data_IF_032602967415
#
_entry.id   IF_032602967415
#
_cell.length_a   1.000
_cell.length_b   1.000
_cell.length_c   1.000
_cell.angle_alpha   90.00
_cell.angle_beta   90.00
_cell.angle_gamma   90.00
#
_symmetry.space_group_name_H-M   'P 1'
#
loop_
_entity.id
_entity.type
_entity.pdbx_description
1 polymer ?
#
# COMPACT_ATOMS: atom_id res chain seq x y z
N UNK A 1 -6.42 8.20 -36.87
CA UNK A 1 -7.55 8.72 -35.56
C UNK A 1 -8.16 7.28 -35.24
N UNK A 2 -7.69 6.77 -34.05
CA UNK A 2 -8.35 5.67 -33.26
C UNK A 2 -8.57 6.36 -32.00
N UNK A 3 -9.88 6.56 -31.88
CA UNK A 3 -10.40 6.92 -30.65
C UNK A 3 -10.18 5.36 -30.09
N UNK A 4 -9.68 5.96 -28.53
CA UNK A 4 -9.10 4.78 -27.52
C UNK A 4 -10.21 5.10 -26.36
N UNK A 5 -11.40 5.07 -26.34
CA UNK A 5 -12.04 4.77 -25.40
C UNK A 5 -11.45 4.63 -23.67
N UNK A 6 -11.42 5.50 -22.72
CA UNK A 6 -10.79 5.69 -21.62
C UNK A 6 -11.59 4.38 -20.85
N UNK A 7 -11.00 3.59 -20.41
CA UNK A 7 -11.48 2.25 -19.88
C UNK A 7 -11.59 2.74 -18.15
N UNK A 8 -12.29 3.38 -17.92
CA UNK A 8 -11.96 3.40 -15.86
C UNK A 8 -12.69 1.85 -15.59
N UNK A 9 -11.35 1.62 -14.78
CA UNK A 9 -11.26 0.37 -14.32
C UNK A 9 -12.47 0.89 -13.30
N UNK A 10 -13.67 0.26 -12.96
CA UNK A 10 -14.63 -0.20 -11.68
C UNK A 10 -14.08 -1.58 -11.37
N UNK A 11 -13.62 -1.42 -10.12
CA UNK A 11 -13.14 -2.52 -9.47
C UNK A 11 -14.50 -2.96 -9.16
N UNK A 12 -15.16 -4.42 -9.55
CA UNK A 12 -16.78 -4.62 -9.83
C UNK A 12 -16.29 -5.87 -7.95
N UNK A 13 -17.01 -5.29 -7.44
CA UNK A 13 -16.79 -6.02 -5.97
C UNK A 13 -18.20 -7.15 -5.92
N UNK A 14 -17.60 -8.56 -5.65
CA UNK A 14 -18.54 -9.41 -6.05
C UNK A 14 -19.61 -9.52 -4.68
N UNK A 15 -20.21 -8.98 -4.59
CA UNK A 15 -21.08 -8.94 -3.30
C UNK A 15 -22.06 -10.11 -3.41
N UNK A 16 -21.84 -10.88 -2.62
CA UNK A 16 -22.94 -11.91 -2.05
C UNK A 16 -23.72 -11.12 -0.98
N UNK A 17 -25.49 -11.90 -1.75
CA UNK A 17 -26.37 -11.04 -0.71
C UNK A 17 -26.41 -11.66 0.59
N UNK A 18 -26.13 -11.24 1.72
CA UNK A 18 -26.77 -11.69 3.09
C UNK A 18 -28.06 -10.75 3.29
N UNK A 19 -29.38 -11.27 3.64
CA UNK A 19 -30.30 -9.94 4.01
C UNK A 19 -29.74 -9.74 5.36
N UNK A 20 -30.58 -8.55 5.64
CA UNK A 20 -30.03 -7.64 6.64
C UNK A 20 -30.76 -7.76 8.15
N UNK A 21 -30.30 -7.40 9.21
CA UNK A 21 -30.73 -6.83 10.01
C UNK A 21 -30.61 -5.54 10.54
N UNK A 22 -31.17 -4.61 11.37
CA UNK A 22 -31.14 -3.54 11.84
C UNK A 22 -30.26 -3.58 13.10
N UNK A 23 -28.90 -2.43 13.36
CA UNK A 23 -28.51 -2.55 14.75
C UNK A 23 -29.50 -1.68 15.91
N UNK A 24 -29.88 -2.87 16.60
CA UNK A 24 -30.39 -2.15 17.77
C UNK A 24 -29.33 -0.94 18.46
N UNK A 25 -29.74 0.42 19.12
CA UNK A 25 -29.33 0.97 19.95
C UNK A 25 -29.19 -0.03 21.42
N UNK A 26 -27.93 -0.01 21.81
CA UNK A 26 -27.54 0.05 23.65
C UNK A 26 -26.38 0.24 24.39
N UNK A 27 -27.01 0.99 25.24
CA UNK A 27 -26.31 2.33 25.80
C UNK A 27 -26.28 0.85 27.10
N UNK A 28 -25.32 0.31 26.96
CA UNK A 28 -24.63 -0.70 28.65
C UNK A 28 -23.59 -0.49 28.67
N UNK A 29 -23.35 0.13 30.04
CA UNK A 29 -21.81 0.07 30.72
C UNK A 29 -21.64 -1.91 31.04
N UNK A 30 -20.82 -2.16 30.00
CA UNK A 30 -20.56 -3.54 30.52
C UNK A 30 -19.30 -3.82 29.76
N UNK A 31 -18.39 -4.50 30.72
CA UNK A 31 -16.96 -4.77 30.75
C UNK A 31 -16.75 -5.88 29.28
N UNK A 32 -17.16 -5.94 28.01
CA UNK A 32 -17.42 -6.79 27.48
C UNK A 32 -15.83 -6.47 26.51
N UNK A 33 -14.99 -7.43 25.97
CA UNK A 33 -14.35 -7.22 24.71
C UNK A 33 -14.86 -6.71 23.60
N UNK A 34 -14.33 -5.55 23.44
CA UNK A 34 -15.20 -4.75 21.88
C UNK A 34 -14.32 -5.69 20.75
N UNK A 35 -15.66 -6.45 19.90
CA UNK A 35 -15.69 -7.05 19.15
C UNK A 35 -14.72 -6.39 17.52
N UNK A 36 -14.89 -5.88 17.46
CA UNK A 36 -14.40 -4.77 16.42
C UNK A 36 -12.84 -5.28 15.92
N UNK A 37 -12.61 -5.12 14.55
CA UNK A 37 -11.66 -5.85 14.33
C UNK A 37 -9.92 -5.13 14.56
N UNK A 38 -10.27 -3.79 14.48
CA UNK A 38 -9.18 -2.67 14.95
C UNK A 38 -9.20 -3.10 16.18
N UNK A 39 -10.08 -3.09 17.33
CA UNK A 39 -9.61 -3.63 18.26
C UNK A 39 -8.94 -5.00 18.61
N UNK A 40 -9.54 -5.83 17.94
CA UNK A 40 -8.54 -7.16 18.29
C UNK A 40 -7.30 -7.34 18.12
N UNK A 41 -7.30 -6.41 16.23
CA UNK A 41 -5.52 -6.18 16.35
C UNK A 41 -4.88 -5.61 16.92
N UNK A 42 -5.26 -4.34 17.84
CA UNK A 42 -4.45 -3.60 18.80
C UNK A 42 -4.39 -4.53 19.86
N UNK A 43 -5.29 -5.59 20.24
CA UNK A 43 -4.78 -6.53 21.32
C UNK A 43 -4.26 -7.40 21.06
N UNK A 44 -3.97 -8.14 20.03
CA UNK A 44 -3.10 -8.87 19.42
C UNK A 44 -1.68 -8.61 19.73
N UNK A 45 -1.31 -7.77 19.04
CA UNK A 45 0.12 -6.93 18.66
C UNK A 45 0.34 -6.35 20.30
N UNK A 46 -0.59 -6.20 21.41
CA UNK A 46 0.00 -5.24 22.44
C UNK A 46 0.68 -6.77 23.42
N UNK A 47 -0.27 -8.03 23.37
CA UNK A 47 -0.37 -9.07 23.96
C UNK A 47 1.35 -9.85 23.27
N UNK A 48 1.84 -9.60 22.00
CA UNK A 48 2.90 -9.92 21.44
C UNK A 48 4.10 -9.24 21.60
N UNK A 49 3.68 -7.76 22.01
CA UNK A 49 4.50 -6.83 22.35
C UNK A 49 4.75 -6.97 24.05
N UNK A 50 4.13 -7.94 24.34
CA UNK A 50 4.08 -7.37 25.97
C UNK A 50 3.97 -5.88 26.80
N UNK A 51 4.56 -5.62 27.69
CA UNK A 51 4.81 -4.44 28.36
C UNK A 51 5.27 -3.13 27.75
N UNK A 52 6.14 -3.60 27.02
CA UNK A 52 6.87 -2.68 25.65
C UNK A 52 6.14 -1.61 25.12
N UNK A 53 5.28 -1.95 24.83
CA UNK A 53 4.35 -1.44 23.46
C UNK A 53 3.88 0.00 24.27
N UNK A 54 3.65 0.21 25.45
CA UNK A 54 3.16 1.73 26.15
C UNK A 54 4.15 2.06 26.48
N UNK A 55 5.29 2.25 26.35
CA UNK A 55 6.38 3.33 26.13
C UNK A 55 6.75 3.79 24.46
N UNK A 56 6.09 3.06 23.59
CA UNK A 56 7.51 3.12 22.40
C UNK A 56 6.68 3.84 21.95
N UNK A 57 7.76 4.65 20.86
CA UNK A 57 7.12 6.24 20.07
C UNK A 57 7.90 5.40 18.84
N UNK A 58 7.10 5.70 17.72
CA UNK A 58 7.91 5.63 16.32
C UNK A 58 9.43 5.79 16.35
N UNK A 59 10.31 6.33 16.89
CA UNK A 59 11.56 6.30 16.82
C UNK A 59 12.46 5.20 17.66
N UNK A 60 11.24 4.51 18.30
CA UNK A 60 11.96 3.59 19.23
C UNK A 60 11.70 2.01 18.72
N UNK A 61 10.79 2.18 17.45
CA UNK A 61 10.15 1.12 17.02
C UNK A 61 11.07 -0.18 16.40
N UNK A 62 11.15 -1.58 16.76
CA UNK A 62 12.51 -2.31 16.37
C UNK A 62 12.58 -2.32 15.38
N UNK A 63 13.37 -2.64 14.36
CA UNK A 63 14.41 -2.85 13.08
C UNK A 63 13.48 -3.92 12.50
N UNK A 64 12.43 -5.00 13.22
CA UNK A 64 11.67 -5.75 12.80
C UNK A 64 10.57 -5.81 13.72
N UNK A 65 9.24 -4.75 13.27
CA UNK A 65 8.51 -4.94 14.03
C UNK A 65 7.56 -5.87 13.71
N UNK A 66 6.71 -6.35 14.72
CA UNK A 66 5.60 -7.64 14.94
C UNK A 66 4.75 -7.71 13.16
N UNK A 67 4.75 -8.47 12.73
CA UNK A 67 4.44 -9.03 11.47
C UNK A 67 2.93 -9.73 11.94
N UNK A 68 1.56 -9.23 11.41
CA UNK A 68 0.40 -10.08 11.39
C UNK A 68 -0.19 -10.14 10.20
N UNK A 69 -1.26 -11.18 10.02
CA UNK A 69 -1.58 -11.97 8.50
C UNK A 69 -2.25 -10.16 8.18
N UNK A 70 -2.03 -9.96 6.97
CA UNK A 70 -2.40 -8.44 6.49
C UNK A 70 -4.02 -8.53 6.18
N UNK A 71 -5.08 -9.28 5.88
CA UNK A 71 -6.22 -9.43 5.55
C UNK A 71 -7.11 -8.69 6.51
N UNK A 72 -6.97 -9.32 8.08
CA UNK A 72 -7.59 -8.58 9.37
C UNK A 72 -7.44 -7.05 9.34
N UNK A 73 -5.86 -6.71 9.22
CA UNK A 73 -5.81 -5.59 9.14
C UNK A 73 -5.95 -4.59 8.02
N UNK A 74 -6.16 -4.88 6.81
CA UNK A 74 -7.17 -4.45 5.73
C UNK A 74 -8.61 -4.39 5.98
N UNK A 75 -9.24 -5.21 6.58
CA UNK A 75 -10.32 -5.08 7.43
C UNK A 75 -10.99 -4.01 8.21
N UNK A 76 -9.75 -4.11 8.77
CA UNK A 76 -9.89 -3.14 9.75
C UNK A 76 -9.73 -1.39 9.49
N UNK A 77 -8.55 -1.52 8.47
CA UNK A 77 -8.67 0.03 7.37
C UNK A 77 -10.02 0.36 6.81
N UNK A 78 -10.65 -0.41 6.15
CA UNK A 78 -11.84 -0.99 5.85
C UNK A 78 -13.01 -0.08 6.53
N UNK A 79 -12.36 -0.88 8.00
CA UNK A 79 -14.26 0.09 8.79
C UNK A 79 -13.36 1.44 9.19
N UNK A 80 -12.56 2.03 9.27
CA UNK A 80 -12.32 3.55 9.57
C UNK A 80 -13.60 4.18 8.75
N UNK A 81 -14.38 4.82 9.33
CA UNK A 81 -15.66 5.80 8.98
C UNK A 81 -15.01 6.69 7.99
N UNK A 82 -15.77 7.18 6.87
CA UNK A 82 -15.42 8.55 6.14
C UNK A 82 -16.22 9.15 6.66
N UNK A 83 -15.88 10.55 6.89
CA UNK A 83 -16.74 11.85 7.10
C UNK A 83 -16.89 12.78 6.15
N UNK A 84 -17.30 13.32 5.07
CA UNK A 84 -17.73 13.32 3.94
C UNK A 84 -17.33 14.94 4.12
N UNK A 85 -17.32 15.81 5.06
CA UNK A 85 -17.27 16.95 5.61
C UNK A 85 -15.62 17.23 5.50
N UNK A 86 -14.82 16.15 5.98
CA UNK A 86 -13.39 16.21 6.60
C UNK A 86 -13.30 16.00 5.36
N UNK A 87 -13.06 14.96 4.51
CA UNK A 87 -12.80 14.95 3.35
C UNK A 87 -13.08 16.26 2.05
N UNK A 88 -14.10 16.23 1.81
CA UNK A 88 -14.30 17.33 1.13
C UNK A 88 -13.61 18.59 1.51
N UNK A 89 -13.21 19.11 2.60
CA UNK A 89 -12.55 19.86 3.21
C UNK A 89 -11.12 20.22 3.30
N UNK A 90 -10.42 18.96 3.30
CA UNK A 90 -9.15 18.27 2.55
C UNK A 90 -8.89 18.97 1.64
N UNK A 91 -9.51 17.86 0.69
CA UNK A 91 -9.66 18.36 -0.82
C UNK A 91 -9.30 19.84 -1.23
N UNK A 92 -9.88 20.68 -0.82
CA UNK A 92 -9.65 21.94 -0.70
C UNK A 92 -8.69 22.81 -0.48
N UNK A 93 -8.30 22.47 1.01
CA UNK A 93 -7.12 23.16 1.89
C UNK A 93 -6.01 22.54 1.43
N UNK A 94 -5.78 20.85 1.33
CA UNK A 94 -4.65 20.45 -0.14
C UNK A 94 -4.38 20.68 -1.20
N UNK A 95 -5.78 21.58 -2.09
CA UNK A 95 -5.16 21.82 -3.27
C UNK A 95 -4.11 23.20 -3.25
N UNK A 96 -4.48 23.90 -2.07
CA UNK A 96 -3.63 25.25 -2.08
C UNK A 96 -2.41 25.12 -1.81
N UNK A 97 -1.78 23.71 -1.39
CA UNK A 97 -0.29 23.31 -0.98
C UNK A 97 0.10 22.23 -2.13
N UNK A 98 -1.06 22.20 -3.05
CA UNK A 98 -0.77 21.15 -4.30
C UNK A 98 -0.66 22.75 -5.53
N UNK A 99 -0.75 23.33 -5.21
CA UNK A 99 -0.28 24.08 -6.54
C UNK A 99 1.14 25.07 -6.69
N UNK A 100 1.71 24.59 -5.40
CA UNK A 100 3.57 24.38 -5.27
C UNK A 100 4.00 23.72 -6.54
N UNK A 101 3.23 22.65 -6.93
CA UNK A 101 3.89 21.78 -7.52
C UNK A 101 4.57 22.19 -8.67
N UNK A 102 5.10 22.39 -9.36
CA UNK A 102 5.65 23.38 -10.72
C UNK A 102 5.28 22.37 -11.95
N UNK A 103 4.87 20.72 -11.69
CA UNK A 103 4.75 20.36 -12.79
C UNK A 103 3.49 19.77 -13.31
N UNK A 104 3.01 20.68 -12.78
CA UNK A 104 1.16 20.27 -12.67
C UNK A 104 0.75 20.70 -13.85
N UNK A 105 1.26 21.21 -14.57
CA UNK A 105 0.76 21.55 -16.27
C UNK A 105 1.19 21.11 -17.36
N UNK A 106 2.48 20.33 -16.88
CA UNK A 106 2.84 19.49 -17.83
C UNK A 106 2.25 18.02 -17.82
N UNK A 107 1.79 17.91 -16.29
CA UNK A 107 1.63 16.38 -16.16
C UNK A 107 0.41 16.50 -16.50
N UNK A 108 -0.55 17.64 -16.49
CA UNK A 108 -1.85 17.47 -17.23
C UNK A 108 -1.72 17.51 -18.68
N UNK A 109 -1.06 18.28 -19.62
CA UNK A 109 -0.74 18.27 -20.84
C UNK A 109 0.81 17.83 -21.29
N UNK A 110 0.69 16.45 -21.09
CA UNK A 110 2.47 16.14 -21.84
C UNK A 110 2.66 15.98 -23.41
N UNK A 111 3.88 16.17 -23.53
CA UNK A 111 4.37 16.08 -24.83
C UNK A 111 3.88 14.83 -25.07
N UNK A 112 3.95 14.84 -26.73
CA UNK A 112 3.19 13.30 -26.92
C UNK A 112 4.49 11.93 -26.70
N UNK A 113 6.05 12.79 -26.19
CA UNK A 113 7.35 11.91 -25.80
C UNK A 113 7.23 11.35 -24.85
N UNK A 114 6.25 12.02 -23.65
CA UNK A 114 6.41 11.59 -22.28
C UNK A 114 5.48 10.26 -22.46
N UNK A 115 6.31 9.07 -21.56
CA UNK A 115 6.13 8.10 -21.71
C UNK A 115 5.22 7.34 -20.94
N UNK A 116 4.77 8.25 -19.81
CA UNK A 116 3.36 7.72 -18.70
C UNK A 116 1.97 8.80 -19.76
N UNK A 117 1.45 7.99 -18.98
CA UNK A 117 -0.01 9.02 -18.60
C UNK A 117 -0.03 10.08 -18.20
N UNK A 118 -0.80 11.28 -19.09
CA UNK A 118 -1.18 12.33 -18.68
C UNK A 118 -2.14 12.25 -17.21
N UNK A 119 -2.11 13.40 -16.27
CA UNK A 119 -2.56 13.14 -15.29
C UNK A 119 -2.76 15.15 -14.60
N UNK A 120 -4.21 14.77 -14.60
CA UNK A 120 -5.23 15.80 -13.61
C UNK A 120 -5.25 15.73 -12.27
N UNK A 121 -4.01 16.62 -11.52
CA UNK A 121 -3.97 16.18 -9.99
C UNK A 121 -4.91 17.27 -9.57
N UNK A 122 -5.07 18.13 -10.04
CA UNK A 122 -6.13 19.33 -9.20
C UNK A 122 -7.35 18.96 -9.56
N UNK A 123 -8.06 18.32 -10.86
CA UNK A 123 -8.80 18.35 -11.24
C UNK A 123 -9.23 16.87 -10.44
N UNK A 124 -8.22 16.10 -10.56
CA UNK A 124 -8.57 14.83 -9.54
C UNK A 124 -8.82 14.86 -8.30
N UNK A 125 -8.00 15.78 -7.50
CA UNK A 125 -8.38 16.14 -6.07
C UNK A 125 -10.33 16.66 -6.33
N UNK A 126 -10.19 17.85 -6.83
CA UNK A 126 -11.59 18.30 -6.93
C UNK A 126 -13.15 16.87 -7.48
N UNK A 127 -12.85 16.34 -8.34
CA UNK A 127 -13.27 15.20 -8.16
C UNK A 127 -13.86 14.43 -7.08
N UNK A 128 -12.22 14.28 -6.56
CA UNK A 128 -12.28 13.56 -5.12
C UNK A 128 -13.44 14.05 -3.84
N UNK A 129 -13.26 15.53 -4.03
CA UNK A 129 -14.33 16.31 -2.94
C UNK A 129 -15.40 15.81 -3.09
N UNK A 130 -15.83 15.26 -4.97
CA UNK A 130 -17.06 15.83 -4.43
C UNK A 130 -17.80 13.94 -4.52
N UNK A 131 -17.07 13.26 -4.38
CA UNK A 131 -17.31 11.52 -4.17
C UNK A 131 -17.16 11.28 -2.78
N UNK A 132 -18.48 10.11 -2.31
CA UNK A 132 -19.01 9.78 -1.21
C UNK A 132 -17.83 8.20 -1.11
N UNK A 133 -17.18 8.63 -0.46
CA UNK A 133 -16.32 7.18 -0.25
C UNK A 133 -17.07 6.16 0.66
N UNK A 134 -16.78 5.17 0.97
CA UNK A 134 -17.17 3.86 1.83
C UNK A 134 -16.52 4.07 3.04
N UNK A 135 -15.18 4.13 3.12
CA UNK A 135 -14.39 3.72 4.25
C UNK A 135 -13.56 5.07 3.73
N UNK A 136 -12.65 5.21 5.06
CA UNK A 136 -11.49 6.44 4.95
C UNK A 136 -10.55 6.32 4.30
N UNK A 137 -10.50 4.55 4.22
CA UNK A 137 -9.09 4.12 3.52
C UNK A 137 -9.25 3.79 2.27
N UNK A 138 -10.62 3.79 1.70
CA UNK A 138 -11.16 4.07 0.18
C UNK A 138 -10.28 5.44 -0.57
N UNK A 139 -10.80 6.79 0.54
CA UNK A 139 -10.22 8.27 0.04
C UNK A 139 -8.75 8.61 0.24
N UNK A 140 -8.10 7.55 1.32
CA UNK A 140 -6.50 7.33 1.16
C UNK A 140 -5.67 7.03 0.08
N UNK A 141 -6.61 5.25 -0.13
CA UNK A 141 -5.92 4.87 -1.45
C UNK A 141 -6.28 5.75 -3.05
N UNK A 142 -7.39 6.59 -2.85
CA UNK A 142 -7.39 7.33 -3.80
C UNK A 142 -6.83 8.54 -4.43
N UNK A 143 -6.49 9.02 -2.89
CA UNK A 143 -5.36 10.10 -2.67
C UNK A 143 -4.19 9.85 -3.23
N UNK A 144 -3.44 8.50 -2.52
CA UNK A 144 -1.92 8.18 -2.68
C UNK A 144 -1.64 7.96 -4.28
N UNK A 145 -2.78 7.16 -4.99
CA UNK A 145 -3.00 6.97 -6.16
C UNK A 145 -2.69 8.07 -7.63
N UNK A 146 -3.83 8.90 -6.79
CA UNK A 146 -3.62 10.37 -7.64
C UNK A 146 -2.40 11.33 -7.88
N UNK A 147 -2.01 11.38 -6.11
CA UNK A 147 -0.22 11.54 -6.15
C UNK A 147 0.44 10.83 -6.93
N UNK A 148 0.77 9.90 -6.96
CA UNK A 148 1.33 8.81 -7.31
C UNK A 148 1.32 8.60 -8.72
N UNK A 149 0.24 8.80 -9.74
CA UNK A 149 -0.02 9.48 -11.28
C UNK A 149 1.30 10.41 -11.29
N UNK A 150 1.40 11.10 -10.65
CA UNK A 150 2.67 11.97 -11.13
C UNK A 150 3.67 11.38 -11.61
N UNK A 151 4.16 10.57 -10.90
CA UNK A 151 5.48 9.90 -11.46
C UNK A 151 6.45 10.72 -10.43
N UNK A 152 6.53 11.06 -9.37
CA UNK A 152 7.27 12.09 -8.86
C UNK A 152 7.80 11.79 -7.53
N UNK A 153 9.09 11.24 -7.32
CA UNK A 153 9.30 11.03 -5.83
C UNK A 153 9.51 11.77 -5.09
N UNK A 154 9.80 13.28 -5.28
CA UNK A 154 9.33 14.82 -4.25
C UNK A 154 8.17 14.94 -4.29
N UNK A 155 7.24 14.16 -4.43
CA UNK A 155 5.79 14.14 -4.97
C UNK A 155 4.97 13.16 -4.18
N UNK A 156 4.69 13.15 -3.28
CA UNK A 156 3.84 12.07 -2.38
C UNK A 156 3.30 13.13 -1.09
N UNK A 157 2.27 11.78 -0.47
CA UNK A 157 1.27 12.25 0.58
C UNK A 157 1.71 11.22 1.42
N UNK A 158 0.70 11.04 2.71
CA UNK A 158 1.10 10.00 3.89
C UNK A 158 -0.33 10.35 4.82
N UNK A 159 -1.57 9.70 3.85
CA UNK A 159 -2.53 9.54 4.71
C UNK A 159 -2.98 9.07 5.92
N UNK A 160 -3.77 9.44 6.60
CA UNK A 160 -4.15 8.72 7.92
C UNK A 160 -4.28 7.26 7.91
N UNK A 161 -5.28 6.39 7.40
CA UNK A 161 -5.12 5.18 7.55
C UNK A 161 -3.79 4.55 6.76
N UNK A 162 -3.25 4.98 5.83
CA UNK A 162 -2.24 4.26 5.34
C UNK A 162 -0.80 4.69 6.03
N UNK A 163 -1.00 5.58 7.06
CA UNK A 163 0.21 5.52 8.45
C UNK A 163 0.48 4.46 9.28
N UNK A 164 -0.58 3.95 9.41
CA UNK A 164 -0.54 2.86 10.46
C UNK A 164 -0.20 1.59 10.52
N UNK A 165 -0.22 1.22 8.81
CA UNK A 165 0.44 -0.51 8.77
C UNK A 165 0.73 -0.28 7.46
N UNK A 166 1.89 -1.08 7.26
CA UNK A 166 2.67 -1.28 5.95
C UNK A 166 2.44 -2.32 5.52
N UNK A 167 1.96 -2.87 4.25
CA UNK A 167 1.83 -4.36 3.54
C UNK A 167 2.95 -4.68 3.15
N UNK A 168 3.44 -6.35 3.11
CA UNK A 168 4.35 -6.71 2.77
C UNK A 168 4.29 -7.93 1.94
N UNK A 169 4.41 -8.39 1.29
CA UNK A 169 4.80 -9.88 0.78
C UNK A 169 5.57 -10.53 1.27
N UNK A 170 5.15 -12.05 2.32
CA UNK A 170 6.61 -12.99 3.06
C UNK A 170 7.17 -13.23 1.89
N UNK A 171 8.29 -12.56 1.52
CA UNK A 171 8.95 -13.17 0.50
C UNK A 171 10.26 -12.60 0.11
N UNK A 172 11.60 -13.12 -0.40
CA UNK A 172 12.98 -12.70 -0.22
C UNK A 172 12.81 -11.86 -2.00
N UNK A 173 11.70 -11.51 -2.21
CA UNK A 173 11.86 -10.80 -3.60
C UNK A 173 11.79 -11.80 -4.53
N UNK A 174 11.94 -10.73 -6.15
CA UNK A 174 11.73 -11.50 -7.51
C UNK A 174 13.08 -11.20 -7.90
N UNK A 175 13.77 -11.43 -9.18
CA UNK A 175 14.59 -10.93 -9.93
C UNK A 175 14.66 -11.39 -11.35
N UNK A 176 14.90 -10.97 -12.38
CA UNK A 176 14.96 -10.52 -13.43
C UNK A 176 16.30 -11.02 -14.42
N UNK A 177 16.62 -12.76 -14.78
CA UNK A 177 18.00 -12.88 -14.71
C UNK A 177 17.85 -13.85 -16.28
N UNK A 178 19.24 -13.31 -17.11
CA UNK A 178 19.70 -14.16 -18.09
C UNK A 178 20.14 -15.10 -18.07
N UNK A 179 19.97 -16.48 -18.65
CA UNK A 179 20.89 -17.40 -17.85
C UNK A 179 22.05 -17.45 -18.65
N UNK A 180 22.62 -16.78 -19.53
CA UNK A 180 23.71 -16.45 -20.47
C UNK A 180 23.96 -15.44 -20.88
N UNK A 181 23.24 -14.21 -20.58
CA UNK A 181 23.41 -12.93 -20.75
C UNK A 181 23.14 -12.24 -22.24
N UNK A 182 22.61 -13.22 -23.24
CA UNK A 182 22.10 -13.14 -23.98
C UNK A 182 20.46 -13.31 -24.50
N UNK A 183 20.76 -14.64 -23.90
CA UNK A 183 19.05 -14.60 -23.91
C UNK A 183 18.28 -13.70 -23.55
N UNK A 184 16.90 -13.54 -23.65
CA UNK A 184 16.04 -12.52 -23.05
C UNK A 184 15.97 -13.33 -21.13
N UNK A 185 15.87 -12.45 -20.17
CA UNK A 185 15.83 -12.89 -19.21
C UNK A 185 14.79 -13.40 -18.82
N UNK A 186 14.74 -14.25 -17.75
CA UNK A 186 13.69 -15.01 -16.86
C UNK A 186 13.53 -14.48 -15.83
N UNK A 187 11.97 -14.65 -14.92
CA UNK A 187 12.00 -14.54 -13.55
C UNK A 187 12.21 -15.71 -12.94
N UNK A 188 12.72 -15.08 -11.51
CA UNK A 188 13.14 -15.98 -10.61
C UNK A 188 12.85 -15.57 -9.49
N UNK A 189 12.85 -16.36 -8.19
CA UNK A 189 13.00 -16.64 -6.60
C UNK A 189 14.02 -15.35 -6.50
N UNK A 190 14.71 -14.55 -5.51
CA UNK A 190 15.69 -14.55 -5.31
C UNK A 190 16.45 -15.80 -5.08
N UNK A 191 15.62 -16.67 -3.85
CA UNK A 191 16.48 -17.81 -3.68
C UNK A 191 16.73 -18.75 -4.49
N UNK A 192 15.89 -18.54 -5.68
CA UNK A 192 16.28 -19.69 -7.16
C UNK A 192 17.59 -18.77 -7.39
N UNK A 193 17.53 -17.80 -7.80
CA UNK A 193 18.81 -17.00 -8.28
C UNK A 193 19.71 -17.07 -7.62
N UNK A 194 19.93 -17.36 -5.73
CA UNK A 194 21.15 -17.48 -5.16
C UNK A 194 21.47 -18.81 -5.41
N UNK A 195 20.59 -20.12 -5.68
CA UNK A 195 21.08 -21.06 -5.87
C UNK A 195 22.09 -21.23 -7.27
N UNK A 196 21.45 -20.63 -8.66
CA UNK A 196 21.50 -20.44 -9.65
C UNK A 196 23.31 -20.02 -9.76
N UNK A 197 23.54 -19.35 -8.64
CA UNK A 197 25.05 -18.67 -8.74
C UNK A 197 25.73 -19.33 -7.75
N UNK A 198 25.71 -19.96 -7.13
CA UNK A 198 26.38 -21.33 -6.24
C UNK A 198 27.28 -22.45 -7.22
N UNK A 199 26.53 -22.38 -8.90
CA UNK A 199 27.09 -23.03 -9.47
C UNK A 199 26.83 -24.61 -9.27
N UNK A 200 25.92 -24.82 -8.62
CA UNK A 200 25.31 -26.13 -8.35
C UNK A 200 24.42 -26.15 -10.00
N UNK A 201 24.97 -27.02 -11.18
CA UNK A 201 24.87 -26.86 -12.24
C UNK A 201 24.09 -28.00 -12.44
N UNK A 202 23.23 -28.67 -11.41
CA UNK A 202 22.33 -29.13 -11.71
C UNK A 202 21.10 -28.87 -10.28
N UNK A 203 20.76 -28.06 -9.85
CA UNK A 203 19.49 -27.00 -9.32
C UNK A 203 19.24 -26.65 -10.39
N UNK A 204 17.59 -27.46 -10.60
CA UNK A 204 16.93 -27.19 -11.66
C UNK A 204 15.67 -26.18 -10.71
N UNK A 205 16.33 -25.41 -10.71
CA UNK A 205 15.47 -23.88 -10.75
C UNK A 205 14.69 -23.50 -11.43
N UNK A 206 13.40 -23.15 -11.51
CA UNK A 206 12.50 -23.24 -12.74
C UNK A 206 12.01 -21.81 -12.49
N UNK A 207 11.90 -21.00 -14.00
CA UNK A 207 11.20 -19.72 -13.62
C UNK A 207 10.07 -19.49 -13.62
N UNK A 208 9.82 -18.61 -12.97
CA UNK A 208 7.98 -18.41 -12.72
C UNK A 208 7.14 -17.69 -14.04
N UNK A 209 6.34 -18.46 -14.23
CA UNK A 209 5.47 -18.83 -15.34
C UNK A 209 4.25 -17.94 -15.08
N UNK A 210 3.76 -17.90 -14.12
CA UNK A 210 2.62 -16.64 -13.75
C UNK A 210 2.66 -16.27 -12.28
N UNK A 211 1.88 -15.32 -12.01
CA UNK A 211 1.62 -14.91 -10.91
C UNK A 211 0.58 -14.81 -10.97
N UNK A 212 -0.16 -14.88 -9.67
CA UNK A 212 -1.80 -15.56 -9.34
C UNK A 212 -2.96 -15.94 -10.64
N UNK A 213 -1.98 -16.45 -11.40
CA UNK A 213 -2.77 -17.20 -12.72
C UNK A 213 -2.85 -16.67 -14.02
N UNK A 214 -1.95 -14.94 -14.00
CA UNK A 214 -1.45 -14.40 -14.93
C UNK A 214 -0.54 -14.38 -15.48
N UNK A 215 -0.05 -13.31 -16.82
CA UNK A 215 1.72 -13.17 -17.22
C UNK A 215 1.81 -12.06 -15.90
N UNK A 216 2.94 -13.26 -15.68
CA UNK A 216 4.30 -12.08 -14.80
C UNK A 216 4.43 -10.22 -15.11
N UNK A 217 4.84 -10.06 -16.51
CA UNK A 217 5.22 -8.91 -16.81
C UNK A 217 3.83 -7.86 -16.75
N UNK A 218 2.48 -8.19 -16.75
CA UNK A 218 1.25 -7.75 -16.51
C UNK A 218 0.88 -7.18 -15.44
N UNK A 219 1.53 -8.20 -14.22
CA UNK A 219 1.11 -8.10 -12.63
C UNK A 219 2.53 -7.05 -12.56
N UNK A 220 3.78 -6.66 -12.85
CA UNK A 220 4.85 -6.22 -12.88
C UNK A 220 3.93 -4.88 -12.92
N UNK A 221 4.11 -4.78 -14.35
CA UNK A 221 4.13 -3.51 -15.02
C UNK A 221 2.77 -2.46 -13.89
N UNK A 222 1.77 -3.87 -13.65
CA UNK A 222 1.37 -2.85 -12.87
C UNK A 222 1.38 -2.34 -11.30
N UNK A 223 2.54 -3.31 -10.91
CA UNK A 223 2.57 -3.05 -9.73
C UNK A 223 3.77 -1.49 -9.73
N UNK A 224 4.55 -1.73 -10.53
CA UNK A 224 5.15 -0.43 -11.29
C UNK A 224 4.61 1.24 -11.93
N UNK A 225 3.46 0.82 -11.75
CA UNK A 225 2.84 1.81 -11.86
C UNK A 225 2.18 3.04 -10.50
N UNK A 226 2.84 2.96 -9.23
CA UNK A 226 2.82 3.30 -7.99
C UNK A 226 4.29 3.46 -8.09
N UNK A 227 5.25 2.94 -8.51
CA UNK A 227 6.48 3.73 -8.60
C UNK A 227 6.11 5.17 -8.97
N UNK A 228 7.63 6.01 -8.41
CA UNK A 228 7.68 7.51 -8.45
C UNK A 228 8.88 8.10 -9.44
N UNK A 229 9.54 6.69 -9.76
CA UNK A 229 10.56 7.45 -10.99
C UNK A 229 9.10 7.73 -12.31
N UNK A 230 9.84 8.92 -12.72
CA UNK A 230 9.36 9.65 -13.83
C UNK A 230 9.36 8.44 -15.13
N UNK A 231 10.45 8.03 -15.27
CA UNK A 231 10.83 6.94 -16.56
C UNK A 231 10.19 5.55 -16.51
N UNK A 232 9.43 4.99 -17.02
CA UNK A 232 9.02 3.85 -16.61
C UNK A 232 9.34 2.80 -16.78
N UNK A 233 10.92 2.53 -17.42
CA UNK A 233 11.86 1.78 -17.61
C UNK A 233 12.12 1.20 -15.78
N UNK A 234 12.64 3.07 -15.69
CA UNK A 234 13.12 2.38 -13.60
C UNK A 234 12.14 2.37 -12.80
N UNK A 235 10.67 2.38 -13.56
CA UNK A 235 9.41 2.37 -12.17
C UNK A 235 9.84 0.81 -12.40
N UNK A 236 9.66 0.19 -13.78
CA UNK A 236 9.90 -0.89 -13.70
C UNK A 236 11.09 -1.80 -13.56
N UNK A 237 12.22 -1.39 -12.95
CA UNK A 237 13.31 -1.81 -12.56
C UNK A 237 13.23 -2.11 -10.85
N UNK A 238 12.69 -1.18 -10.49
CA UNK A 238 12.36 -1.39 -8.66
C UNK A 238 11.45 -2.01 -8.40
N UNK A 239 10.78 -2.77 -9.30
CA UNK A 239 9.67 -3.78 -9.12
C UNK A 239 10.99 -5.26 -8.60
N UNK A 240 12.05 -5.27 -8.83
CA UNK A 240 13.11 -6.41 -8.72
C UNK A 240 13.74 -6.02 -7.45
N UNK A 241 14.23 -7.60 -6.89
CA UNK A 241 15.26 -6.88 -6.14
C UNK A 241 16.07 -6.72 -6.04
N UNK A 242 17.13 -5.79 -5.82
CA UNK A 242 18.59 -5.15 -6.08
C UNK A 242 19.45 -5.21 -4.77
N UNK A 243 20.87 -6.10 -5.41
CA UNK A 243 21.56 -4.96 -4.05
C UNK A 243 22.29 -3.68 -4.40
N UNK A 244 22.14 -3.05 -4.92
CA UNK A 244 21.92 -1.35 -5.46
C UNK A 244 21.44 -0.50 -3.76
N UNK A 245 20.05 -1.41 -3.57
CA UNK A 245 19.28 -0.71 -2.05
C UNK A 245 20.14 -1.14 -0.77
N UNK A 246 21.12 -1.92 -0.31
CA UNK A 246 21.87 -2.38 0.54
C UNK A 246 23.05 -1.11 0.81
N UNK A 247 23.64 -0.40 -0.37
CA UNK A 247 24.11 0.90 -0.32
C UNK A 247 23.66 1.78 0.41
N UNK A 248 22.43 2.04 0.08
CA UNK A 248 21.40 3.50 0.74
C UNK A 248 21.31 3.47 2.13
N UNK A 249 21.70 2.19 2.69
CA UNK A 249 21.00 2.39 4.26
C UNK A 249 19.67 2.35 4.94
N UNK A 250 18.77 2.30 4.02
CA UNK A 250 17.40 3.03 4.19
C UNK A 250 16.34 2.09 3.72
N UNK A 251 16.05 0.85 3.23
CA UNK A 251 15.08 0.01 2.95
C UNK A 251 16.00 -1.20 2.58
N UNK A 252 15.11 -2.26 2.66
CA UNK A 252 15.69 -3.40 2.27
C UNK A 252 15.25 -3.77 0.63
N UNK A 253 16.39 -4.76 0.60
CA UNK A 253 16.84 -4.59 -1.15
C UNK A 253 15.99 -5.37 -1.91
N UNK A 254 14.71 -6.14 -1.30
CA UNK A 254 13.44 -6.68 -2.03
C UNK A 254 12.25 -6.33 -2.98
N UNK A 255 12.41 -5.14 -3.29
CA UNK A 255 12.05 -4.14 -4.60
C UNK A 255 10.65 -4.13 -4.31
N UNK A 256 9.45 -3.41 -5.04
CA UNK A 256 8.00 -2.83 -5.27
C UNK A 256 6.92 -4.45 -5.14
N UNK A 257 8.27 -5.32 -5.68
CA UNK A 257 7.03 -6.95 -5.99
C UNK A 257 6.72 -7.10 -3.60
N UNK A 258 7.99 -6.51 -3.33
CA UNK A 258 7.51 -6.86 -1.87
C UNK A 258 6.86 -5.65 -0.83
N UNK A 259 7.27 -4.76 -1.01
CA UNK A 259 7.07 -3.97 0.02
C UNK A 259 6.39 -2.47 -1.22
N UNK A 260 5.30 -1.92 -1.69
CA UNK A 260 5.06 -1.10 -2.47
C UNK A 260 4.40 0.17 -2.06
N UNK A 261 5.51 0.48 -1.08
CA UNK A 261 5.10 2.22 -0.50
C UNK A 261 3.74 1.66 0.88
N UNK A 262 4.00 0.32 1.41
CA UNK A 262 3.14 -0.18 1.82
C UNK A 262 1.69 -0.46 1.57
N UNK A 263 1.45 -0.45 0.60
CA UNK A 263 -0.06 -0.37 0.14
C UNK A 263 -0.58 -2.09 -0.10
N UNK A 264 -1.82 -2.02 0.19
CA UNK A 264 -2.69 -3.65 0.34
C UNK A 264 -2.42 -4.03 -1.30
N UNK A 265 -1.76 -5.46 -1.49
CA UNK A 265 -1.45 -5.47 -2.61
C UNK A 265 -2.89 -6.33 -3.26
N UNK A 266 -3.81 -5.94 -2.70
CA UNK A 266 -5.36 -6.64 -3.24
C UNK A 266 -5.52 -7.59 -2.63
N UNK A 267 -4.79 -8.77 -2.06
CA UNK A 267 -4.64 -9.80 -2.22
C UNK A 267 -4.00 -10.81 -0.45
N UNK A 268 -4.51 -11.78 -0.30
CA UNK A 268 -4.13 -12.10 1.06
C UNK A 268 -3.06 -12.80 0.88
N UNK A 269 -2.94 -14.05 -0.13
CA UNK A 269 -1.59 -14.63 -0.66
C UNK A 269 -1.25 -14.36 -2.56
N UNK A 270 -0.26 -14.26 -2.56
CA UNK A 270 0.14 -14.36 -4.07
C UNK A 270 0.87 -15.58 -4.46
N UNK A 271 0.22 -16.60 -5.19
CA UNK A 271 0.51 -17.83 -6.00
C UNK A 271 1.54 -17.28 -6.99
N UNK A 272 2.67 -18.01 -6.88
CA UNK A 272 3.73 -18.06 -7.82
C UNK A 272 3.98 -19.44 -8.41
N UNK A 273 3.64 -19.48 -9.43
CA UNK A 273 3.55 -20.95 -10.64
C UNK A 273 5.10 -21.08 -11.29
N UNK A 274 5.46 -21.78 -11.52
CA UNK A 274 6.90 -22.27 -12.48
C UNK A 274 6.85 -23.11 -13.37
N UNK A 275 7.43 -23.21 -14.37
CA UNK A 275 7.28 -23.80 -15.12
C UNK A 275 8.00 -25.56 -15.13
N UNK A 276 8.10 -26.07 -14.11
CA UNK A 276 8.33 -27.23 -13.58
C UNK A 276 6.88 -27.79 -13.37
N UNK A 277 5.90 -26.84 -13.16
CA UNK A 277 4.40 -27.17 -12.81
C UNK A 277 4.16 -27.19 -11.08
N UNK A 278 5.46 -26.97 -10.61
CA UNK A 278 5.16 -26.68 -8.85
C UNK A 278 4.58 -24.89 -8.38
N UNK A 279 3.91 -24.99 -7.77
CA UNK A 279 3.29 -23.29 -7.22
C UNK A 279 4.44 -23.04 -5.65
N UNK A 280 4.02 -21.99 -4.90
CA UNK A 280 4.41 -21.25 -3.92
C UNK A 280 3.32 -19.90 -3.79
N UNK A 281 3.13 -20.43 -2.67
CA UNK A 281 2.08 -19.16 -1.78
C UNK A 281 2.78 -18.01 -1.23
N UNK A 282 2.71 -16.85 -1.18
CA UNK A 282 3.60 -15.57 -0.79
C UNK A 282 2.32 -15.05 0.00
N UNK A 283 2.05 -15.56 1.18
CA UNK A 283 1.57 -14.38 2.10
C UNK A 283 1.82 -12.91 2.34
N UNK A 284 0.81 -12.45 2.25
CA UNK A 284 0.71 -10.66 2.54
C UNK A 284 0.93 -10.97 4.17
N UNK A 285 1.34 -10.03 4.58
CA UNK A 285 1.45 -9.72 5.98
C UNK A 285 1.73 -8.22 6.40
N UNK A 286 0.98 -7.72 7.33
CA UNK A 286 1.24 -6.40 8.12
C UNK A 286 1.99 -5.86 9.27
N UNK A 287 2.81 -5.01 8.80
CA UNK A 287 3.80 -4.68 10.01
C UNK A 287 3.32 -2.74 10.28
N UNK A 288 3.29 -3.03 11.65
CA UNK A 288 2.80 -2.19 12.34
C UNK A 288 4.04 -1.07 12.16
N UNK A 289 3.24 0.40 11.91
CA UNK A 289 3.88 1.83 11.66
C UNK A 289 3.90 2.96 12.96
N UNK A 290 2.59 2.86 13.04
CA UNK A 290 2.42 3.51 14.18
C UNK A 290 2.09 2.65 15.61
N UNK A 291 3.02 3.24 16.41
CA UNK A 291 2.36 2.18 17.71
C UNK A 291 1.29 3.52 18.67
N UNK A 292 1.26 4.16 18.86
CA UNK A 292 -0.28 4.58 19.19
C UNK A 292 -1.39 3.82 18.61
N UNK A 293 -1.35 3.26 17.47
CA UNK A 293 -2.68 2.63 16.86
C UNK A 293 -2.94 1.65 18.15
N UNK A 294 -2.16 0.93 19.13
CA UNK A 294 -2.06 0.33 20.20
C UNK A 294 -3.15 0.98 21.31
N UNK A 295 -2.93 2.09 21.20
CA UNK A 295 -3.90 2.49 22.61
C UNK A 295 -5.39 2.65 21.82
N UNK A 296 -5.78 2.09 20.74
CA UNK A 296 -7.33 2.36 19.98
C UNK A 296 -7.83 0.87 20.57
N UNK A 297 -9.23 0.91 20.83
CA UNK A 297 -9.82 -0.36 20.68
C UNK A 297 -11.13 -0.43 19.69
N UNK A 298 -11.34 0.32 18.45
CA UNK A 298 -12.11 0.40 17.67
C UNK A 298 -11.82 1.38 15.95
N UNK A 299 -12.18 0.88 15.40
CA UNK A 299 -12.60 1.58 13.96
C UNK A 299 -12.64 3.36 14.13
N UNK A 300 -13.25 3.47 15.25
CA UNK A 300 -13.24 4.64 15.20
C UNK A 300 -12.56 5.56 15.94
N UNK A 301 -12.62 4.60 16.94
CA UNK A 301 -11.23 5.40 17.96
C UNK A 301 -9.85 5.71 16.94
N UNK A 302 -9.37 4.90 15.99
CA UNK A 302 -8.53 5.05 15.31
C UNK A 302 -8.74 6.00 14.64
N UNK A 303 -9.50 6.16 13.72
CA UNK A 303 -10.38 7.29 12.67
C UNK A 303 -10.17 8.72 13.83
N UNK A 304 -10.35 8.68 15.17
CA UNK A 304 -10.39 10.04 15.89
C UNK A 304 -9.30 10.15 16.34
N UNK A 305 -8.03 9.22 16.86
CA UNK A 305 -7.01 9.62 16.77
C UNK A 305 -5.90 9.89 15.69
N UNK A 306 -6.11 9.40 14.86
CA UNK A 306 -5.34 8.92 13.47
C UNK A 306 -5.77 10.55 12.46
N UNK A 307 -6.78 10.32 12.28
CA UNK A 307 -7.86 11.16 11.08
C UNK A 307 -8.20 12.52 11.26
N UNK A 308 -8.10 12.72 12.30
CA UNK A 308 -8.30 14.08 12.87
C UNK A 308 -7.26 15.01 13.01
N UNK A 309 -7.66 16.37 12.30
CA UNK A 309 -6.73 17.83 13.01
C UNK A 309 -6.31 17.71 14.36
N UNK A 310 -5.38 17.49 15.23
CA UNK A 310 -5.02 17.50 16.31
C UNK A 310 -5.66 18.99 17.55
N UNK A 311 -6.84 18.73 17.90
CA UNK A 311 -7.44 20.16 18.93
C UNK A 311 -6.27 20.90 18.61
N UNK A 312 -6.77 22.34 18.72
CA UNK A 312 -5.79 23.45 18.69
C UNK A 312 -6.18 23.41 19.74
N UNK A 313 -4.89 23.67 20.54
CA UNK A 313 -4.70 23.75 21.97
C UNK A 313 -4.67 25.18 22.17
N UNK A 314 -6.09 25.83 23.19
CA UNK A 314 -6.06 26.82 23.48
C UNK A 314 -5.26 27.45 24.32
N UNK A 315 -4.18 27.24 24.70
CA UNK A 315 -3.10 27.47 25.69
C UNK A 315 -1.95 28.13 24.64
N UNK A 316 -2.05 28.90 24.07
CA UNK A 316 -1.65 29.79 23.14
C UNK A 316 -1.73 31.72 23.60
N UNK A 317 -2.67 31.71 24.40
CA UNK A 317 -3.09 33.49 24.96
C UNK A 317 -2.43 32.97 26.56
N UNK A 318 -1.63 33.42 26.40
CA UNK A 318 -0.94 33.54 27.69
C UNK A 318 0.26 34.64 27.10
N UNK A 319 0.09 35.99 27.07
CA UNK A 319 0.67 37.28 26.97
C UNK A 319 1.19 37.53 28.06
#
# INVERSE_FOLDING_TARGET
MRLVTSLLLTLASLASAAQGEKPSQDSGAGNGQSTDVCGTISRQLQAEMGSSWKKMTRKDMPKEPPRVPGQPVQDCLQSLPYKPQLGQEFAVEFSKYLQFQSTLETLQNPPKTYASEATDILGGLAEMGKKNYKTQNDFDVDLVSLVSSAHDGHFDVSPCSLSLFSFERDHGGIVSVSRDGRSLPELYTFDDAAQLAKGNGNAAVSPITKINGQDPNDVLQNIAKFSSSQDPDARYNAVFRSSYWLVGESNPPNGTFIDNGGLWPGVNSTTLAFSNGSTAEVPTMAVLREPDFLNTGSAEEAFEAFCRPPKRNQRRNKK
#
